data_IF_708918892759
#
_entry.id   IF_708918892759
#
_cell.length_a   1.000
_cell.length_b   1.000
_cell.length_c   1.000
_cell.angle_alpha   90.00
_cell.angle_beta   90.00
_cell.angle_gamma   90.00
#
_symmetry.space_group_name_H-M   'P 1'
#
loop_
_entity.id
_entity.type
_entity.pdbx_description
1 polymer ?
#
# COMPACT_ATOMS: atom_id res chain seq x y z
N UNK A 1 10.43 -26.93 -4.33
CA UNK A 1 9.82 -25.75 -5.66
C UNK A 1 10.90 -24.30 -5.50
N UNK A 2 11.73 -23.83 -4.32
CA UNK A 2 12.37 -22.62 -4.76
C UNK A 2 13.64 -22.54 -5.62
N UNK A 3 13.92 -23.75 -5.68
CA UNK A 3 15.23 -24.30 -6.10
C UNK A 3 15.11 -24.02 -7.88
N UNK A 4 13.58 -24.45 -8.22
CA UNK A 4 13.34 -24.56 -9.68
C UNK A 4 12.68 -22.56 -9.94
N UNK A 5 13.12 -21.65 -9.53
CA UNK A 5 12.27 -20.86 -9.80
C UNK A 5 10.60 -20.51 -9.77
N UNK A 6 10.21 -21.27 -9.36
CA UNK A 6 8.78 -21.35 -8.52
C UNK A 6 8.35 -20.58 -7.73
N UNK A 7 8.02 -18.95 -8.02
CA UNK A 7 8.14 -18.39 -6.69
C UNK A 7 6.40 -18.17 -5.89
N UNK A 8 5.69 -19.40 -6.70
CA UNK A 8 4.04 -19.07 -6.20
C UNK A 8 3.62 -20.55 -6.17
N UNK A 9 3.01 -21.00 -5.14
CA UNK A 9 2.85 -22.23 -4.92
C UNK A 9 1.38 -22.29 -4.10
N UNK A 10 0.56 -23.24 -4.53
CA UNK A 10 -1.07 -23.63 -3.76
C UNK A 10 -0.68 -24.36 -2.29
N UNK A 11 -1.54 -23.80 -1.24
CA UNK A 11 -1.30 -24.90 0.15
C UNK A 11 -2.77 -25.06 0.28
N UNK A 12 -3.61 -25.77 -0.09
CA UNK A 12 -4.99 -25.63 -0.17
C UNK A 12 -5.82 -24.47 -0.74
N UNK A 13 -6.32 -23.75 0.49
CA UNK A 13 -6.68 -22.27 -0.11
C UNK A 13 -5.68 -21.13 -0.26
N UNK A 14 -4.85 -21.74 0.52
CA UNK A 14 -3.52 -20.70 0.56
C UNK A 14 -2.94 -20.45 -1.15
N UNK A 15 -2.39 -19.27 -1.26
CA UNK A 15 -1.27 -19.23 -2.28
C UNK A 15 -0.02 -18.45 -1.56
N UNK A 16 0.63 -19.17 -1.23
CA UNK A 16 2.01 -18.90 -0.97
C UNK A 16 2.60 -18.07 -2.22
N UNK A 17 3.15 -16.69 -1.80
CA UNK A 17 4.10 -16.42 -3.00
C UNK A 17 5.91 -15.82 -2.17
N UNK A 18 6.65 -16.33 -2.49
CA UNK A 18 8.09 -16.20 -2.01
C UNK A 18 8.64 -15.04 -2.74
N UNK A 19 8.71 -14.38 -1.49
CA UNK A 19 9.68 -12.88 -2.15
C UNK A 19 10.99 -13.16 -3.14
N UNK A 20 11.16 -13.09 -4.16
CA UNK A 20 12.52 -13.15 -5.24
C UNK A 20 13.77 -12.31 -4.73
N UNK A 21 13.57 -11.20 -4.17
CA UNK A 21 14.37 -9.85 -4.44
C UNK A 21 15.27 -9.63 -5.41
N UNK A 22 14.26 -9.78 -6.56
CA UNK A 22 14.84 -10.08 -7.71
C UNK A 22 13.50 -9.68 -8.30
N UNK A 23 13.32 -8.95 -9.78
CA UNK A 23 12.30 -8.44 -10.35
C UNK A 23 11.85 -9.49 -11.41
N UNK A 24 11.31 -10.04 -11.53
CA UNK A 24 10.59 -11.40 -12.34
C UNK A 24 9.82 -10.95 -13.41
N UNK A 25 10.38 -11.42 -14.49
CA UNK A 25 8.38 -11.05 -15.65
C UNK A 25 6.77 -12.00 -15.41
N UNK A 26 6.81 -11.75 -13.98
CA UNK A 26 5.56 -12.71 -13.45
C UNK A 26 4.08 -11.78 -13.63
N UNK A 27 4.98 -10.12 -13.52
CA UNK A 27 3.55 -9.76 -13.92
C UNK A 27 3.22 -8.56 -15.03
N UNK A 28 3.67 -9.35 -16.11
CA UNK A 28 3.36 -8.53 -17.09
C UNK A 28 1.64 -8.47 -17.90
N UNK A 29 1.21 -7.83 -18.53
CA UNK A 29 0.04 -7.95 -19.12
C UNK A 29 -0.46 -9.26 -19.80
N UNK A 30 0.89 -10.17 -20.65
CA UNK A 30 0.82 -11.15 -21.06
C UNK A 30 0.28 -12.38 -20.07
N UNK A 31 0.93 -12.10 -19.03
CA UNK A 31 0.91 -12.67 -17.76
C UNK A 31 -0.60 -13.39 -17.56
N UNK A 32 -1.32 -11.79 -17.04
CA UNK A 32 -2.27 -11.52 -16.64
C UNK A 32 -3.60 -11.89 -17.80
N UNK A 33 -3.29 -11.99 -18.93
CA UNK A 33 -4.22 -12.64 -19.85
C UNK A 33 -4.64 -13.94 -19.66
N UNK A 34 -3.34 -14.43 -19.44
CA UNK A 34 -3.48 -15.82 -19.28
C UNK A 34 -4.18 -16.29 -18.21
N UNK A 35 -4.23 -15.83 -17.37
CA UNK A 35 -5.13 -15.88 -15.88
C UNK A 35 -6.49 -15.84 -15.91
N UNK A 36 -6.89 -14.80 -17.11
CA UNK A 36 -8.53 -14.08 -17.56
C UNK A 36 -9.01 -15.51 -17.95
N UNK A 37 -10.65 -15.74 -16.91
CA UNK A 37 -11.58 -16.32 -16.91
C UNK A 37 -10.98 -17.82 -16.68
N UNK A 38 -9.80 -18.28 -15.91
CA UNK A 38 -9.28 -19.57 -15.85
C UNK A 38 -9.98 -19.89 -14.49
N UNK A 39 -10.14 -21.33 -14.28
CA UNK A 39 -10.09 -21.88 -13.17
C UNK A 39 -9.04 -22.47 -12.65
N UNK A 40 -8.77 -21.84 -11.06
CA UNK A 40 -7.29 -22.17 -10.43
C UNK A 40 -6.78 -23.74 -11.05
N UNK A 41 -7.01 -24.92 -11.33
CA UNK A 41 -6.42 -25.86 -11.75
C UNK A 41 -6.01 -25.55 -13.38
N UNK A 42 -6.82 -25.05 -14.13
CA UNK A 42 -6.17 -24.92 -15.41
C UNK A 42 -5.05 -23.94 -15.88
N UNK A 43 -4.54 -23.17 -14.53
CA UNK A 43 -3.11 -22.41 -14.98
C UNK A 43 -2.13 -23.02 -13.15
N UNK A 44 -1.10 -22.19 -14.01
CA UNK A 44 0.12 -22.55 -12.63
C UNK A 44 -0.22 -21.65 -11.46
N UNK A 45 0.18 -21.91 -10.48
CA UNK A 45 0.06 -21.18 -9.18
C UNK A 45 0.14 -19.84 -9.35
N UNK A 46 -0.64 -18.99 -9.41
CA UNK A 46 -0.24 -17.46 -9.21
C UNK A 46 -1.27 -16.34 -8.45
N UNK A 47 -1.04 -14.99 -8.31
CA UNK A 47 -1.65 -14.35 -7.66
C UNK A 47 -2.74 -13.99 -8.32
N UNK A 48 -2.70 -13.95 -9.70
CA UNK A 48 -3.66 -13.74 -10.49
C UNK A 48 -4.71 -14.77 -10.61
N UNK A 49 -4.36 -16.02 -10.65
CA UNK A 49 -5.50 -17.01 -10.32
C UNK A 49 -6.56 -16.42 -9.19
N UNK A 50 -5.90 -16.27 -8.14
CA UNK A 50 -6.65 -15.98 -7.11
C UNK A 50 -7.48 -14.72 -7.34
N UNK A 51 -7.28 -13.41 -7.80
CA UNK A 51 -7.92 -12.30 -7.80
C UNK A 51 -8.64 -12.67 -9.11
N UNK A 52 -8.44 -13.50 -10.30
CA UNK A 52 -9.38 -13.49 -11.32
C UNK A 52 -10.64 -14.62 -10.29
N UNK A 53 -9.76 -15.41 -9.66
CA UNK A 53 -11.16 -16.13 -9.48
C UNK A 53 -12.08 -15.53 -8.05
N UNK A 54 -11.73 -14.63 -7.65
CA UNK A 54 -12.08 -13.90 -6.82
C UNK A 54 -13.34 -12.16 -7.19
N UNK A 55 -12.86 -12.39 -8.48
CA UNK A 55 -13.79 -11.66 -9.78
C UNK A 55 -14.97 -12.13 -9.92
N UNK A 56 -14.36 -13.39 -10.45
CA UNK A 56 -15.70 -14.40 -10.92
C UNK A 56 -16.47 -14.72 -10.53
N UNK A 57 -16.42 -15.23 -9.29
CA UNK A 57 -17.26 -15.12 -7.91
C UNK A 57 -17.87 -13.87 -7.25
N UNK A 58 -17.38 -13.12 -7.30
CA UNK A 58 -17.90 -11.58 -6.83
C UNK A 58 -19.39 -11.26 -8.23
N UNK A 59 -18.98 -11.72 -9.43
CA UNK A 59 -20.16 -11.69 -10.55
C UNK A 59 -21.18 -12.44 -10.68
N UNK A 60 -20.42 -14.11 -10.15
CA UNK A 60 -21.82 -14.89 -10.24
C UNK A 60 -22.93 -14.90 -9.04
N UNK A 61 -21.54 -14.65 -7.73
CA UNK A 61 -22.68 -15.27 -6.30
C UNK A 61 -23.13 -14.19 -6.43
N UNK A 62 -23.17 -12.27 -6.83
CA UNK A 62 -23.35 -10.97 -6.29
C UNK A 62 -22.79 -11.52 -4.76
N UNK A 63 -22.07 -11.77 -4.46
CA UNK A 63 -21.31 -11.19 -2.97
C UNK A 63 -19.86 -10.52 -3.15
N UNK A 64 -19.60 -9.65 -2.05
CA UNK A 64 -18.70 -9.41 -2.02
C UNK A 64 -17.30 -10.21 -1.35
N UNK A 65 -16.30 -10.12 -2.10
CA UNK A 65 -14.99 -10.91 -1.81
C UNK A 65 -13.74 -10.08 -1.05
N UNK A 66 -13.34 -10.83 -0.05
CA UNK A 66 -12.00 -10.31 0.58
C UNK A 66 -10.82 -11.35 0.08
N UNK A 67 -10.01 -10.74 0.17
CA UNK A 67 -8.42 -11.22 -0.18
C UNK A 67 -7.27 -10.97 1.06
N UNK A 68 -7.26 -11.78 1.82
CA UNK A 68 -6.08 -11.51 2.93
C UNK A 68 -4.53 -11.53 2.57
N UNK A 69 -4.23 -10.67 2.81
CA UNK A 69 -2.27 -10.64 2.51
C UNK A 69 -2.11 -10.65 3.78
N UNK A 70 -1.18 -11.57 4.24
CA UNK A 70 -0.20 -11.49 5.16
C UNK A 70 1.22 -11.91 4.87
N UNK A 71 1.69 -11.88 6.23
CA UNK A 71 3.39 -12.00 5.90
C UNK A 71 4.32 -10.95 6.42
N UNK A 72 5.26 -11.46 7.49
CA UNK A 72 6.19 -10.55 7.85
C UNK A 72 6.63 -9.52 7.23
N UNK A 73 7.60 -8.52 7.99
CA UNK A 73 8.13 -7.36 6.90
C UNK A 73 9.03 -8.02 6.16
N UNK A 74 9.45 -7.11 5.18
CA UNK A 74 10.09 -7.76 3.86
C UNK A 74 9.51 -8.98 2.95
N UNK A 75 8.18 -9.46 3.43
CA UNK A 75 7.79 -10.45 2.72
C UNK A 75 6.92 -10.03 1.30
N UNK A 76 7.02 -8.95 0.74
CA UNK A 76 6.85 -8.57 -0.23
C UNK A 76 4.94 -7.94 -0.31
N UNK A 77 4.28 -8.03 1.09
CA UNK A 77 2.82 -7.72 1.01
C UNK A 77 2.53 -6.52 -0.05
N UNK A 78 3.46 -5.65 0.08
CA UNK A 78 2.97 -4.27 -0.38
C UNK A 78 2.91 -4.09 -2.33
N UNK A 79 4.35 -5.10 -2.73
CA UNK A 79 3.97 -5.35 -4.10
C UNK A 79 2.94 -6.39 -4.30
N UNK A 80 2.72 -7.19 -3.70
CA UNK A 80 1.61 -8.13 -4.31
C UNK A 80 0.43 -7.39 -4.33
N UNK A 81 -0.10 -6.58 -3.14
CA UNK A 81 -1.19 -5.76 -3.04
C UNK A 81 -1.24 -4.86 -4.52
N UNK A 82 -0.40 -3.97 -4.24
CA UNK A 82 -0.02 -3.55 -5.75
C UNK A 82 -0.81 -4.29 -7.52
N UNK A 83 0.16 -5.63 -7.76
CA UNK A 83 -0.07 -6.22 -8.17
C UNK A 83 -1.77 -7.06 -8.71
N UNK A 84 -2.30 -7.54 -7.32
CA UNK A 84 -3.70 -7.40 -7.42
C UNK A 84 -4.13 -6.15 -7.54
N UNK A 85 -3.93 -4.95 -7.26
CA UNK A 85 -5.03 -3.79 -7.96
C UNK A 85 -4.55 -3.78 -9.43
N UNK A 86 -3.68 -3.92 -10.08
CA UNK A 86 -3.39 -3.57 -10.92
C UNK A 86 -4.08 -4.35 -12.06
N UNK A 87 -4.22 -6.09 -11.20
CA UNK A 87 -4.92 -6.80 -11.95
C UNK A 87 -6.31 -6.51 -12.03
N UNK A 88 -7.17 -6.55 -11.23
CA UNK A 88 -8.11 -5.39 -11.15
C UNK A 88 -8.82 -4.39 -11.77
N UNK A 89 -7.80 -3.07 -11.41
CA UNK A 89 -7.96 -2.24 -13.19
C UNK A 89 -7.42 -2.42 -14.22
N UNK A 90 -7.37 -3.77 -14.38
CA UNK A 90 -7.09 -4.08 -15.94
C UNK A 90 -8.03 -4.80 -16.57
N UNK A 91 -8.56 -5.83 -15.50
CA UNK A 91 -9.91 -6.47 -16.19
C UNK A 91 -11.30 -5.41 -15.95
N UNK A 92 -11.54 -4.82 -14.67
CA UNK A 92 -12.13 -3.70 -14.98
C UNK A 92 -12.29 -2.84 -15.55
N UNK A 93 -11.25 -2.67 -16.22
CA UNK A 93 -10.95 -1.25 -17.24
C UNK A 93 -12.39 -1.70 -18.17
N UNK A 94 -12.49 -0.43 -18.42
CA UNK A 94 -13.82 0.20 -19.82
C UNK A 94 -12.95 0.35 -21.13
N UNK A 95 -13.45 -0.37 -21.97
CA UNK A 95 -12.77 -0.12 -23.59
C UNK A 95 -12.50 1.22 -24.14
N UNK A 96 -13.33 2.41 -22.96
CA UNK A 96 -13.16 3.58 -23.55
C UNK A 96 -12.20 3.94 -22.89
N UNK A 97 -10.62 4.64 -23.20
CA UNK A 97 -9.87 5.44 -22.52
C UNK A 97 -10.21 6.78 -22.12
N UNK A 98 -10.58 7.05 -20.97
CA UNK A 98 -11.33 8.39 -20.58
C UNK A 98 -10.26 9.19 -20.81
N UNK A 99 -10.86 10.40 -21.64
CA UNK A 99 -9.53 11.18 -21.84
C UNK A 99 -9.08 11.41 -20.44
N UNK A 100 -10.03 11.78 -19.46
CA UNK A 100 -9.68 12.45 -18.22
C UNK A 100 -8.95 11.29 -17.39
N UNK A 101 -8.85 10.19 -17.38
CA UNK A 101 -7.54 8.80 -17.04
C UNK A 101 -5.91 9.90 -17.23
N UNK A 102 -5.83 10.05 -18.27
CA UNK A 102 -4.21 10.76 -18.17
C UNK A 102 -4.24 11.95 -17.43
N UNK A 103 -4.79 12.93 -16.82
CA UNK A 103 -4.75 13.64 -15.62
C UNK A 103 -4.91 13.39 -14.28
N UNK A 104 -5.76 11.99 -13.71
CA UNK A 104 -5.81 11.39 -12.92
C UNK A 104 -4.88 10.10 -12.52
N UNK A 105 -4.06 9.26 -13.72
CA UNK A 105 -3.45 8.26 -13.69
C UNK A 105 -4.69 6.81 -13.27
N UNK A 106 -3.62 6.30 -13.43
CA UNK A 106 -4.45 4.71 -13.15
C UNK A 106 -4.69 4.58 -11.41
N UNK A 107 -6.11 3.68 -11.31
CA UNK A 107 -6.18 3.14 -10.05
C UNK A 107 -5.03 2.79 -9.33
N UNK A 108 -3.77 1.55 -9.93
CA UNK A 108 -2.74 1.11 -8.97
C UNK A 108 -1.98 2.84 -8.86
N UNK A 109 -1.87 3.61 -9.75
CA UNK A 109 -1.39 4.54 -9.26
C UNK A 109 -1.83 5.61 -8.54
N UNK A 110 -2.88 5.79 -8.13
CA UNK A 110 -3.66 6.77 -7.32
C UNK A 110 -3.57 5.94 -5.81
N UNK A 111 -3.63 4.44 -5.38
CA UNK A 111 -3.83 4.05 -4.51
C UNK A 111 -2.18 4.57 -4.00
N UNK A 112 -1.20 4.31 -4.80
CA UNK A 112 0.10 3.64 -4.84
C UNK A 112 0.60 5.23 -4.09
N UNK A 113 0.12 5.97 -4.65
CA UNK A 113 0.15 7.45 -4.42
C UNK A 113 0.11 7.94 -3.19
N UNK A 114 -1.07 7.19 -1.91
CA UNK A 114 -1.11 7.22 -0.50
C UNK A 114 -0.30 7.02 -0.21
N UNK A 115 0.28 5.53 -0.42
CA UNK A 115 1.28 4.94 0.56
C UNK A 115 2.18 5.81 1.11
N UNK A 116 3.30 7.13 0.55
CA UNK A 116 3.84 7.77 1.09
C UNK A 116 3.18 8.58 2.46
N UNK A 117 2.28 8.87 2.38
CA UNK A 117 1.48 9.34 3.36
C UNK A 117 1.28 8.80 4.69
N UNK A 118 0.52 7.57 4.09
CA UNK A 118 0.12 6.13 4.73
C UNK A 118 1.35 6.28 5.74
N UNK A 119 2.26 5.74 5.02
CA UNK A 119 3.18 5.17 6.12
C UNK A 119 4.07 6.36 6.27
N UNK A 120 4.10 7.76 6.47
CA UNK A 120 4.73 8.68 7.43
C UNK A 120 3.73 8.91 8.44
N UNK A 121 2.55 8.31 8.18
CA UNK A 121 1.39 8.85 9.61
C UNK A 121 1.40 7.47 10.33
N UNK A 122 1.39 6.44 9.88
CA UNK A 122 0.73 4.45 10.43
C UNK A 122 2.01 4.09 10.15
N UNK A 123 3.34 4.38 9.71
CA UNK A 123 4.88 3.21 9.82
C UNK A 123 5.60 4.07 10.76
N UNK A 124 6.52 2.93 11.53
CA UNK A 124 7.76 3.19 12.43
C UNK A 124 8.59 2.11 12.54
N UNK A 125 9.78 2.64 13.26
CA UNK A 125 10.68 1.93 13.55
C UNK A 125 10.76 0.98 14.52
N UNK A 126 10.55 -0.49 14.48
CA UNK A 126 10.40 -1.46 15.08
C UNK A 126 11.78 -1.92 15.77
N UNK A 127 12.27 -3.06 16.60
CA UNK A 127 13.17 -4.21 16.87
C UNK A 127 13.46 -4.39 15.42
N UNK A 128 12.27 -4.72 14.69
CA UNK A 128 12.97 -6.01 13.64
C UNK A 128 12.84 -5.41 12.31
N UNK A 129 12.21 -4.18 12.25
CA UNK A 129 11.78 -3.89 10.72
C UNK A 129 11.96 -2.67 10.99
N UNK A 130 12.03 -1.50 10.42
CA UNK A 130 12.70 -0.24 9.51
C UNK A 130 11.27 0.55 9.42
N UNK A 131 10.70 -0.22 8.83
CA UNK A 131 9.23 0.49 8.15
C UNK A 131 8.00 -0.27 8.34
N UNK A 132 7.81 -0.79 9.74
CA UNK A 132 6.51 -1.30 9.83
C UNK A 132 5.62 -0.81 10.31
N UNK A 133 4.20 -1.18 9.70
CA UNK A 133 3.10 -0.85 9.35
C UNK A 133 2.63 -0.73 10.86
N UNK A 134 1.78 0.10 11.41
CA UNK A 134 0.90 0.18 13.20
C UNK A 134 -0.08 0.22 13.07
N UNK A 135 -0.99 0.31 11.86
CA UNK A 135 -2.11 -0.28 11.25
C UNK A 135 -2.51 -1.48 10.54
N UNK A 136 -4.19 -1.53 10.21
CA UNK A 136 -4.29 -2.90 9.58
C UNK A 136 -4.85 -1.76 8.52
N UNK A 137 -4.99 -1.83 7.24
CA UNK A 137 -5.31 -1.66 6.03
C UNK A 137 -6.03 -2.04 5.24
N UNK A 138 -7.19 -2.05 4.76
CA UNK A 138 -8.23 -2.29 4.11
C UNK A 138 -8.45 -1.66 2.88
N UNK A 139 -8.54 -1.71 1.91
CA UNK A 139 -8.64 -1.53 0.49
C UNK A 139 -9.89 -2.38 -0.18
N UNK A 140 -10.72 -1.43 -0.23
CA UNK A 140 -12.11 -1.93 -0.89
C UNK A 140 -11.66 -1.35 -2.13
N UNK A 141 -11.94 -2.35 -3.16
CA UNK A 141 -12.63 -2.08 -5.26
C UNK A 141 -13.93 -2.37 -4.95
N UNK A 142 -14.48 -1.25 -5.65
CA UNK A 142 -15.81 -1.08 -6.34
C UNK A 142 -16.04 -1.70 -7.72
N UNK A 143 -16.78 -2.49 -7.57
CA UNK A 143 -17.11 -2.97 -9.08
C UNK A 143 -18.70 -2.35 -9.82
N UNK A 144 -19.08 -1.85 -10.55
CA UNK A 144 -20.37 -1.70 -10.97
C UNK A 144 -20.87 -3.33 -11.50
N UNK A 145 -22.46 -3.72 -11.17
CA UNK A 145 -22.97 -4.57 -11.95
C UNK A 145 -22.86 -5.50 -12.71
N UNK A 146 -22.07 -4.47 -13.84
CA UNK A 146 -21.81 -4.66 -15.17
C UNK A 146 -20.23 -5.30 -15.11
N UNK A 147 -19.53 -5.47 -13.88
CA UNK A 147 -18.20 -6.14 -13.71
C UNK A 147 -17.20 -4.73 -13.90
N UNK A 148 -17.63 -3.72 -14.32
CA UNK A 148 -16.57 -2.29 -14.53
C UNK A 148 -15.86 -1.83 -13.12
N UNK A 149 -14.69 -1.47 -13.00
CA UNK A 149 -14.25 -0.35 -12.03
C UNK A 149 -14.84 0.28 -11.99
N UNK A 150 -15.91 0.81 -10.14
CA UNK A 150 -16.42 1.74 -9.80
C UNK A 150 -15.64 2.79 -9.05
N UNK A 151 -14.13 2.53 -8.92
CA UNK A 151 -14.11 3.40 -7.59
C UNK A 151 -13.25 2.45 -6.86
N UNK A 152 -12.59 3.23 -5.48
CA UNK A 152 -11.92 2.87 -4.41
C UNK A 152 -11.67 3.53 -2.90
N UNK A 153 -11.57 2.84 -2.29
CA UNK A 153 -11.62 3.60 -0.76
C UNK A 153 -10.74 2.81 0.02
N UNK A 154 -9.83 3.26 1.27
CA UNK A 154 -9.05 2.92 2.04
C UNK A 154 -9.60 3.16 3.51
N UNK A 155 -9.93 1.91 3.84
CA UNK A 155 -10.25 1.96 5.85
C UNK A 155 -9.04 1.87 6.14
N UNK A 156 -8.69 1.99 7.35
CA UNK A 156 -7.77 2.19 8.61
C UNK A 156 -8.19 1.41 10.20
N UNK A 157 -7.28 0.43 10.32
CA UNK A 157 -8.26 -0.27 11.50
C UNK A 157 -6.65 -0.42 12.77
N UNK A 158 -7.37 -0.37 13.82
CA UNK A 158 -6.23 -0.90 15.13
C UNK A 158 -5.23 0.20 14.86
N UNK A 159 -4.87 1.31 14.45
CA UNK A 159 -3.79 2.02 14.86
C UNK A 159 -3.09 2.25 16.30
N UNK A 160 -1.92 1.83 16.16
CA UNK A 160 -1.00 1.96 17.37
C UNK A 160 -0.88 2.94 18.28
N UNK A 161 -2.03 3.51 18.70
CA UNK A 161 -2.10 4.82 19.57
C UNK A 161 -0.90 5.16 20.55
N UNK A 162 -0.72 3.94 21.11
CA UNK A 162 0.15 4.00 22.50
C UNK A 162 1.69 4.72 21.68
N UNK A 163 2.17 4.16 20.48
CA UNK A 163 3.36 4.89 20.14
C UNK A 163 3.17 6.53 19.81
N UNK A 164 2.45 7.35 19.36
CA UNK A 164 2.65 8.22 19.48
C UNK A 164 3.33 8.93 21.19
N UNK A 165 3.36 8.43 22.21
CA UNK A 165 3.44 8.85 23.29
C UNK A 165 4.47 7.69 24.19
N UNK A 166 4.99 7.05 23.57
CA UNK A 166 5.80 5.65 24.18
C UNK A 166 6.45 4.84 23.22
N UNK A 167 7.76 5.36 23.39
CA UNK A 167 8.62 4.31 22.53
C UNK A 167 9.30 3.08 23.07
N UNK A 168 9.74 2.19 23.02
CA UNK A 168 11.20 1.40 23.30
C UNK A 168 12.71 1.51 23.16
N UNK A 169 13.73 1.36 23.87
CA UNK A 169 14.47 2.40 23.58
C UNK A 169 15.39 1.59 22.15
N UNK A 170 14.97 0.48 21.44
CA UNK A 170 15.35 0.51 20.29
C UNK A 170 14.26 0.99 19.24
N UNK A 171 12.91 1.47 19.19
CA UNK A 171 12.34 1.89 18.61
C UNK A 171 11.99 3.33 18.00
N UNK A 172 11.42 3.84 17.64
CA UNK A 172 11.08 4.89 17.01
C UNK A 172 9.05 4.92 17.15
N UNK A 173 8.86 6.31 17.20
CA UNK A 173 7.15 6.88 16.73
C UNK A 173 7.74 7.06 15.63
N UNK A 174 6.57 7.41 15.14
CA UNK A 174 5.82 7.02 13.64
C UNK A 174 6.65 8.72 12.80
N UNK A 175 7.21 8.26 11.25
CA UNK A 175 7.92 8.63 10.96
C UNK A 175 7.67 10.23 10.34
N UNK A 176 6.48 10.75 10.49
CA UNK A 176 6.40 11.51 10.05
C UNK A 176 6.92 12.54 11.53
N UNK A 177 6.86 12.41 12.63
CA UNK A 177 7.45 13.42 13.57
C UNK A 177 9.11 13.40 13.12
N UNK A 178 9.87 12.96 12.82
CA UNK A 178 11.42 12.85 12.34
C UNK A 178 11.48 13.54 10.99
N UNK A 179 10.51 13.34 9.81
CA UNK A 179 10.10 13.83 8.79
C UNK A 179 10.07 15.25 8.64
N UNK A 180 9.01 15.95 9.87
CA UNK A 180 8.99 17.22 9.41
C UNK A 180 9.84 17.80 10.43
N UNK A 181 10.90 17.23 11.89
CA UNK A 181 11.86 17.60 11.88
C UNK A 181 13.24 18.10 11.09
N UNK A 182 12.93 17.43 10.05
CA UNK A 182 14.53 17.22 9.49
C UNK A 182 14.29 18.76 8.89
N UNK A 183 13.51 19.43 8.58
CA UNK A 183 13.27 20.86 8.12
C UNK A 183 13.32 21.09 6.43
N UNK A 184 13.51 19.76 6.14
CA UNK A 184 13.96 19.64 4.45
C UNK A 184 12.68 20.46 3.38
N UNK A 185 11.03 21.31 4.33
CA UNK A 185 10.69 21.48 3.72
C UNK A 185 10.25 22.60 4.07
N UNK A 186 10.96 23.69 3.29
CA UNK A 186 10.77 24.95 3.53
C UNK A 186 9.82 25.77 4.80
N UNK A 187 9.91 26.77 6.10
CA UNK A 187 8.48 27.53 6.49
C UNK A 187 8.02 26.15 7.58
N UNK A 188 7.65 24.83 6.77
CA UNK A 188 7.28 23.95 7.82
C UNK A 188 7.38 23.84 9.54
N UNK A 189 8.90 23.77 10.01
CA UNK A 189 8.99 23.98 10.61
C UNK A 189 8.36 25.06 11.94
N UNK A 190 8.73 26.16 11.28
CA UNK A 190 8.12 27.73 12.09
C UNK A 190 6.86 27.58 11.56
N UNK A 191 6.16 27.16 11.06
CA UNK A 191 4.63 26.97 10.81
C UNK A 191 3.92 26.31 12.02
N UNK A 192 4.48 24.98 12.70
CA UNK A 192 4.82 23.97 13.48
C UNK A 192 5.22 24.43 14.61
N UNK A 193 5.92 25.67 14.85
CA UNK A 193 6.49 26.18 16.33
C UNK A 193 7.73 25.71 16.83
N UNK A 194 8.34 24.62 15.95
CA UNK A 194 9.35 23.43 16.24
C UNK A 194 10.54 24.06 16.31
N UNK A 195 11.26 23.51 17.46
CA UNK A 195 12.35 23.70 17.53
C UNK A 195 13.67 22.70 16.78
N UNK A 196 15.21 23.02 17.13
CA UNK A 196 15.82 22.18 15.31
C UNK A 196 16.48 21.16 16.70
N UNK A 197 16.06 20.46 18.06
CA UNK A 197 15.96 19.33 18.60
C UNK A 197 15.01 18.54 18.98
N UNK A 198 14.65 17.70 18.16
CA UNK A 198 13.96 16.20 19.02
C UNK A 198 13.96 15.99 20.03
N UNK A 199 14.96 16.14 20.88
CA UNK A 199 15.03 15.78 22.37
C UNK A 199 13.98 16.66 23.34
N UNK A 200 13.36 18.55 22.52
CA UNK A 200 12.54 18.97 23.07
C UNK A 200 10.72 18.41 23.41
N UNK A 201 11.30 16.94 22.14
CA UNK A 201 9.86 16.86 22.74
C UNK A 201 10.27 14.79 23.08
N UNK A 202 10.22 15.04 24.48
CA UNK A 202 10.09 13.62 24.94
C UNK A 202 9.00 12.74 24.56
N UNK A 203 8.18 12.91 24.18
CA UNK A 203 7.00 11.90 23.77
C UNK A 203 7.35 11.06 22.40
N UNK A 204 8.19 11.63 22.09
CA UNK A 204 8.88 10.75 20.65
C UNK A 204 10.16 10.63 20.13
N UNK A 205 10.66 10.93 21.41
CA UNK A 205 12.38 10.32 21.91
C UNK A 205 13.12 9.87 23.09
N UNK A 206 11.91 8.84 23.45
CA UNK A 206 12.17 7.99 24.47
C UNK A 206 13.24 6.57 24.01
N UNK A 207 13.06 6.66 22.87
CA UNK A 207 13.97 5.67 21.47
C UNK A 207 14.92 6.25 21.03
N UNK A 208 15.21 5.16 19.46
CA UNK A 208 15.55 6.26 18.66
C UNK A 208 15.05 6.95 17.99
N UNK A 209 15.88 8.18 17.37
CA UNK A 209 15.31 9.27 16.82
C UNK A 209 15.42 9.34 15.14
N UNK A 210 16.88 8.77 15.36
CA UNK A 210 17.29 8.62 13.43
C UNK A 210 17.25 7.00 13.33
N UNK A 211 17.07 6.65 11.86
CA UNK A 211 17.11 5.22 11.31
C UNK A 211 18.51 5.12 10.42
N UNK A 212 19.95 4.34 10.74
CA UNK A 212 20.61 3.86 9.37
C UNK A 212 19.86 3.88 7.82
N UNK A 213 20.57 4.24 6.76
CA UNK A 213 20.40 4.64 5.35
C UNK A 213 18.99 4.96 5.08
N UNK A 214 18.45 5.91 6.29
CA UNK A 214 16.67 6.43 5.59
C UNK A 214 17.21 7.81 5.86
N UNK A 215 16.83 8.72 5.06
CA UNK A 215 16.75 9.91 5.02
C UNK A 215 15.56 11.00 4.99
N UNK A 216 15.17 11.00 6.44
CA UNK A 216 13.45 11.44 6.66
C UNK A 216 13.60 12.91 5.73
N UNK A 217 14.24 13.70 5.43
CA UNK A 217 14.30 15.45 5.19
C UNK A 217 13.56 14.55 3.51
N UNK A 218 14.28 13.70 2.60
CA UNK A 218 13.62 13.15 1.46
C UNK A 218 12.91 12.56 1.37
N UNK A 219 12.18 11.92 2.13
CA UNK A 219 10.83 11.56 2.81
C UNK A 219 9.68 12.07 3.03
N UNK A 220 10.57 13.50 3.45
CA UNK A 220 9.00 14.54 3.91
C UNK A 220 8.81 15.57 2.55
N UNK A 221 10.11 15.39 1.90
CA UNK A 221 9.50 15.84 0.30
C UNK A 221 8.53 15.06 -0.57
N UNK A 222 8.81 14.22 -0.29
CA UNK A 222 8.02 13.17 -1.06
C UNK A 222 6.43 13.38 -0.42
N UNK A 223 7.08 12.95 0.99
CA UNK A 223 5.61 13.14 1.87
C UNK A 223 4.49 14.78 0.99
N UNK A 224 5.19 15.54 1.46
CA UNK A 224 4.21 16.70 0.97
C UNK A 224 4.00 16.88 -0.17
N UNK A 225 4.64 16.77 -1.25
CA UNK A 225 3.98 16.62 -2.71
C UNK A 225 2.58 15.47 -2.95
N UNK A 226 2.76 14.51 -2.20
CA UNK A 226 1.85 13.69 -2.02
C UNK A 226 0.57 13.89 -1.32
N UNK A 227 0.71 14.83 -0.27
CA UNK A 227 -0.68 15.28 0.42
C UNK A 227 -1.08 16.26 -0.41
N UNK A 228 -0.79 17.04 -0.88
CA UNK A 228 -1.33 17.81 -2.37
C UNK A 228 -2.29 16.97 -2.60
N UNK A 229 -1.46 15.45 -3.71
CA UNK A 229 -2.61 14.75 -4.33
C UNK A 229 -3.51 14.23 -3.68
N UNK A 230 -3.24 14.18 -2.37
CA UNK A 230 -4.05 12.93 -1.52
C UNK A 230 -5.37 13.81 -0.93
N UNK A 231 -5.38 14.93 -0.10
CA UNK A 231 -6.33 15.71 0.07
C UNK A 231 -7.11 16.29 -1.31
N UNK A 232 -6.50 16.05 -2.40
CA UNK A 232 -7.49 16.62 -3.72
C UNK A 232 -8.06 14.85 -4.06
N UNK A 233 -7.74 13.96 -3.90
CA UNK A 233 -8.39 12.59 -3.64
C UNK A 233 -9.24 12.21 -2.68
N UNK A 234 -9.28 12.98 -1.56
CA UNK A 234 -10.21 12.66 -0.61
C UNK A 234 -11.46 13.84 -0.79
N UNK A 235 -11.13 15.36 -0.99
CA UNK A 235 -11.84 16.32 -1.20
C UNK A 235 -13.24 15.47 -2.50
N UNK A 236 -12.21 15.20 -3.73
CA UNK A 236 -13.12 14.52 -4.74
C UNK A 236 -14.45 13.38 -4.23
N UNK A 237 -13.54 12.69 -3.60
CA UNK A 237 -14.43 11.74 -2.74
C UNK A 237 -15.57 12.16 -1.72
N UNK A 238 -15.59 13.34 -1.14
CA UNK A 238 -16.54 14.14 -0.62
C UNK A 238 -17.57 14.53 -1.27
N UNK A 239 -17.15 15.08 -2.43
CA UNK A 239 -18.22 15.91 -3.43
C UNK A 239 -19.01 14.83 -4.24
N UNK A 240 -19.04 13.55 -4.11
CA UNK A 240 -19.88 12.63 -4.94
C UNK A 240 -20.73 11.85 -3.82
N UNK A 241 -21.17 12.27 -2.86
CA UNK A 241 -22.71 11.63 -1.62
C UNK A 241 -23.35 13.20 -1.79
#
# INVERSE_FOLDING_TARGET
HYAHHLLQTYSGLFCVVINPYKRYPLYTNRCAKMYRGKRRNEVPPHLFAVSDGAYVNMLTNHENQSMLITGESGAGKTENTKKVIAYFATIGASGKKDENAEKKGSLEDQVVQTNPVLEAFGNAKTVRNDNSSRFGKFIRIHFTGSGKLAGADIETYLLEKARVISQQTLERSYHIFYQIMSGSVKGLKEKCFLSNDVYDYMIIAQGKTTIPNVDDGEEMGLTDVRLDTFVWCCSVFYFLN
#
